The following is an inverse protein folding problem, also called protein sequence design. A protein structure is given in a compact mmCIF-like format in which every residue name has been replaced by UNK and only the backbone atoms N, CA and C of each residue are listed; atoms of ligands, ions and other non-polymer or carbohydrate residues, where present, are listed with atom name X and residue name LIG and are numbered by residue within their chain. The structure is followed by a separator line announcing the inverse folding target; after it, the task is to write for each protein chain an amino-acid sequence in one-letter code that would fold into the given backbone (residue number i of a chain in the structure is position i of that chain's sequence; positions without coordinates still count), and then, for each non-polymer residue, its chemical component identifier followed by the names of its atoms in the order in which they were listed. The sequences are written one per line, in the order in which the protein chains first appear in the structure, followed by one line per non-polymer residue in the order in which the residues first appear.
data_IF_451638164276
#
_entry.id   IF_451638164276
#
_cell.length_a   1.000
_cell.length_b   1.000
_cell.length_c   1.000
_cell.angle_alpha   90.00
_cell.angle_beta   90.00
_cell.angle_gamma   90.00
#
_symmetry.space_group_name_H-M   'P 1'
#
loop_
_entity.id
_entity.type
_entity.pdbx_description
1 polymer ?
#
# COMPACT_ATOMS: atom_id res chain seq x y z
N UNK A 1 -20.66 -0.76 -0.78
CA UNK A 1 -19.57 0.26 -0.25
C UNK A 1 -18.82 1.29 -0.62
N UNK A 2 -19.20 2.58 -0.40
CA UNK A 2 -18.70 4.05 -1.50
C UNK A 2 -17.91 4.92 -0.29
N UNK A 3 -16.50 4.36 -0.66
CA UNK A 3 -15.66 4.88 -0.35
C UNK A 3 -15.66 5.02 1.25
N UNK A 4 -14.62 3.68 2.00
CA UNK A 4 -14.07 4.20 3.32
C UNK A 4 -13.22 2.70 3.39
N UNK A 5 -12.37 2.80 2.03
CA UNK A 5 -11.15 2.22 2.31
C UNK A 5 -11.36 0.87 0.90
N UNK A 6 -12.39 0.42 1.19
CA UNK A 6 -12.70 -0.68 -0.27
C UNK A 6 -13.29 0.10 -1.75
N UNK A 7 -12.76 -0.56 -2.26
CA UNK A 7 -13.14 -0.13 -3.85
C UNK A 7 -14.59 -1.45 -4.30
N UNK A 8 -15.32 -1.09 -4.83
CA UNK A 8 -16.48 -1.90 -5.45
C UNK A 8 -15.78 -2.76 -6.24
N UNK A 9 -15.39 -2.49 -7.29
CA UNK A 9 -14.51 -3.64 -8.13
C UNK A 9 -13.07 -4.72 -7.25
N UNK A 10 -13.24 -4.38 -6.02
CA UNK A 10 -12.01 -5.65 -5.36
C UNK A 10 -12.83 -6.16 -5.03
N UNK A 11 -11.86 -7.69 -5.75
CA UNK A 11 -12.16 -9.35 -5.56
C UNK A 11 -11.12 -9.63 -4.36
N UNK A 12 -11.25 -9.89 -3.23
CA UNK A 12 -10.77 -10.64 -2.59
C UNK A 12 -9.86 -11.68 -2.77
N UNK A 13 -10.92 -12.28 -3.10
CA UNK A 13 -10.30 -14.06 -3.25
C UNK A 13 -9.18 -14.25 -4.74
N UNK A 14 -9.39 -13.39 -5.26
CA UNK A 14 -8.64 -13.13 -6.66
C UNK A 14 -7.31 -12.41 -6.29
N UNK A 15 -7.02 -11.87 -5.72
CA UNK A 15 -6.16 -11.23 -4.82
C UNK A 15 -4.85 -11.97 -4.21
N UNK A 16 -4.92 -13.45 -4.28
CA UNK A 16 -4.28 -14.01 -4.04
C UNK A 16 -3.95 -15.18 -4.59
N UNK A 17 -4.18 -15.38 -5.63
CA UNK A 17 -4.48 -16.83 -6.55
C UNK A 17 -3.50 -15.89 -7.32
N UNK A 18 -2.54 -16.46 -7.77
CA UNK A 18 -0.97 -16.17 -8.55
C UNK A 18 -1.84 -16.27 -10.28
N UNK A 19 -1.24 -15.18 -10.79
CA UNK A 19 -2.24 -15.22 -11.85
C UNK A 19 -1.07 -15.53 -13.12
N UNK A 20 0.15 -16.25 -13.16
CA UNK A 20 1.45 -16.27 -13.93
C UNK A 20 2.12 -14.80 -14.13
N UNK A 21 1.92 -14.22 -12.69
CA UNK A 21 3.15 -13.23 -12.22
C UNK A 21 4.89 -13.46 -12.32
N UNK A 22 5.60 -12.77 -13.22
CA UNK A 22 6.71 -13.00 -12.92
C UNK A 22 7.72 -11.41 -12.37
N UNK A 23 8.82 -11.58 -12.37
CA UNK A 23 9.67 -10.93 -11.21
C UNK A 23 9.31 -9.16 -11.95
N UNK A 24 9.42 -9.47 -13.37
CA UNK A 24 9.39 -8.33 -14.10
C UNK A 24 7.67 -7.29 -13.82
N UNK A 25 6.69 -8.28 -14.22
CA UNK A 25 5.44 -7.98 -13.96
C UNK A 25 5.14 -7.62 -12.49
N UNK A 26 5.55 -8.24 -11.25
CA UNK A 26 5.41 -7.40 -10.13
C UNK A 26 6.27 -6.27 -9.89
N UNK A 27 7.60 -6.15 -10.61
CA UNK A 27 8.34 -5.31 -10.52
C UNK A 27 7.71 -3.68 -11.33
N UNK A 28 6.95 -4.45 -12.22
CA UNK A 28 6.21 -2.56 -12.63
C UNK A 28 5.11 -2.62 -11.83
N UNK A 29 4.30 -3.45 -11.59
CA UNK A 29 3.00 -3.22 -10.38
C UNK A 29 3.63 -1.81 -9.49
N UNK A 30 4.82 -2.52 -8.83
CA UNK A 30 5.08 -2.15 -7.42
C UNK A 30 5.93 -0.83 -7.89
N UNK A 31 6.77 -0.28 -9.01
CA UNK A 31 6.60 0.84 -9.65
C UNK A 31 5.72 1.98 -9.87
N UNK A 32 4.60 1.30 -10.66
CA UNK A 32 3.70 1.95 -10.82
C UNK A 32 2.54 2.30 -9.64
N UNK A 33 1.88 1.60 -8.64
CA UNK A 33 1.65 1.93 -7.14
C UNK A 33 2.40 3.01 -6.52
N UNK A 34 3.43 2.79 -6.87
CA UNK A 34 4.33 4.24 -6.05
C UNK A 34 4.56 5.42 -6.82
N UNK A 35 4.95 5.47 -7.93
CA UNK A 35 4.31 6.47 -8.71
C UNK A 35 3.07 7.63 -8.89
N UNK A 36 1.82 6.24 -8.53
CA UNK A 36 0.25 7.10 -8.24
C UNK A 36 0.43 7.57 -6.56
N UNK A 37 0.47 7.15 -5.82
CA UNK A 37 1.60 7.34 -4.56
C UNK A 37 2.14 8.78 -4.37
N UNK A 38 2.66 8.79 -4.79
CA UNK A 38 3.97 9.83 -4.60
C UNK A 38 3.30 11.10 -5.66
N UNK A 39 3.12 10.80 -6.49
CA UNK A 39 2.06 11.77 -7.15
C UNK A 39 0.98 12.85 -6.61
N UNK A 40 0.28 11.60 -5.52
CA UNK A 40 -0.88 12.05 -5.35
C UNK A 40 -0.49 13.22 -4.14
N UNK A 41 0.58 12.39 -2.88
CA UNK A 41 0.94 13.27 -2.10
C UNK A 41 2.04 15.19 -2.40
N UNK A 42 2.61 14.69 -3.63
CA UNK A 42 3.03 15.91 -4.06
C UNK A 42 1.97 16.82 -4.59
N UNK A 43 1.02 16.58 -4.78
CA UNK A 43 0.21 17.56 -5.42
C UNK A 43 -0.79 18.17 -4.02
N UNK A 44 -0.34 17.98 -2.81
CA UNK A 44 -1.04 18.27 -1.69
C UNK A 44 -0.31 19.58 -1.14
N UNK A 45 -1.01 20.71 -0.82
CA UNK A 45 -1.00 21.74 -0.05
C UNK A 45 -0.95 21.76 1.40
N UNK A 46 -0.08 23.07 2.09
CA UNK A 46 -0.28 22.57 3.51
C UNK A 46 -1.35 22.70 4.28
N UNK A 47 -2.60 23.33 3.24
CA UNK A 47 -3.92 22.97 3.90
C UNK A 47 -4.05 22.31 4.16
N UNK A 48 -4.04 21.46 2.80
CA UNK A 48 -4.68 20.22 3.08
C UNK A 48 -4.19 18.61 4.17
N UNK A 49 -3.14 19.15 4.35
CA UNK A 49 -2.65 18.30 5.30
C UNK A 49 -3.22 17.94 6.91
N UNK A 50 -4.02 18.65 7.07
CA UNK A 50 -5.08 19.13 8.07
C UNK A 50 -6.72 18.52 7.93
N UNK A 51 -6.72 18.56 6.60
CA UNK A 51 -7.97 17.75 6.41
C UNK A 51 -8.24 16.71 6.90
N UNK A 52 -9.85 16.75 6.98
CA UNK A 52 -10.49 15.17 7.52
C UNK A 52 -10.82 13.96 6.71
N UNK A 53 -9.82 13.19 6.47
CA UNK A 53 -10.85 11.92 6.05
C UNK A 53 -10.98 10.67 6.79
N UNK A 54 -11.93 9.75 6.48
CA UNK A 54 -12.81 8.58 7.14
C UNK A 54 -11.79 7.56 6.06
N UNK A 55 -11.31 6.52 7.14
CA UNK A 55 -10.46 5.27 6.44
C UNK A 55 -11.01 3.92 7.80
N UNK A 56 -11.86 2.92 7.00
CA UNK A 56 -12.94 2.34 7.87
C UNK A 56 -13.65 2.37 8.95
N UNK A 57 -14.05 3.78 8.70
CA UNK A 57 -15.06 4.03 9.87
C UNK A 57 -14.28 5.08 10.81
N UNK A 58 -12.78 5.32 10.86
CA UNK A 58 -12.13 6.31 11.43
C UNK A 58 -11.77 7.34 11.24
N UNK A 59 -12.23 8.27 11.91
CA UNK A 59 -11.61 9.86 11.38
C UNK A 59 -9.71 9.88 11.60
N UNK A 60 -9.84 10.63 10.32
CA UNK A 60 -8.05 11.16 10.30
C UNK A 60 -7.76 12.00 9.83
N UNK A 61 -6.73 12.84 10.17
CA UNK A 61 -6.25 14.36 9.63
C UNK A 61 -5.40 13.42 8.10
N UNK A 62 -5.33 14.00 7.13
CA UNK A 62 -4.09 13.65 6.24
C UNK A 62 -3.13 13.40 6.37
N UNK A 63 -2.55 14.28 7.34
CA UNK A 63 -1.27 13.34 7.69
C UNK A 63 -1.36 12.82 8.64
N UNK A 64 -2.31 12.12 9.15
CA UNK A 64 -2.30 10.76 10.44
C UNK A 64 -2.35 9.64 9.06
N UNK A 65 -3.64 10.12 8.10
CA UNK A 65 -3.55 8.97 6.93
C UNK A 65 -2.18 8.65 6.56
N UNK A 66 -1.49 9.37 5.83
CA UNK A 66 0.06 8.98 5.45
C UNK A 66 1.02 8.28 6.31
N UNK A 67 1.22 8.95 7.56
CA UNK A 67 1.69 7.83 8.51
C UNK A 67 0.95 6.42 8.92
N UNK A 68 0.26 6.29 8.58
CA UNK A 68 -1.09 4.95 9.08
C UNK A 68 -0.17 4.16 7.71
N UNK A 69 -0.40 4.97 6.77
CA UNK A 69 0.23 4.25 4.93
C UNK A 69 1.67 3.88 5.10
N UNK A 70 2.44 4.68 5.66
CA UNK A 70 3.97 4.58 5.84
C UNK A 70 3.92 3.14 7.01
N UNK A 71 3.58 3.46 7.69
CA UNK A 71 3.81 2.30 8.87
C UNK A 71 3.32 1.04 8.62
N UNK A 72 2.41 1.03 7.90
CA UNK A 72 1.50 -0.46 7.03
C UNK A 72 2.58 -0.89 6.26
N UNK A 73 2.86 0.06 5.12
CA UNK A 73 4.39 -0.25 4.19
C UNK A 73 5.52 -0.82 4.72
N UNK A 74 6.07 0.00 5.98
CA UNK A 74 7.07 -0.92 6.53
C UNK A 74 7.23 -2.34 7.16
N UNK A 75 6.04 -2.32 7.92
CA UNK A 75 5.36 -3.40 8.58
C UNK A 75 5.14 -4.81 7.53
N UNK A 76 5.07 -4.37 6.46
CA UNK A 76 5.15 -5.40 4.87
C UNK A 76 5.83 -5.69 4.40
N UNK A 77 7.00 -4.69 4.41
CA UNK A 77 8.57 -4.65 4.43
C UNK A 77 9.16 -5.61 5.07
N UNK A 78 8.62 -5.14 6.25
CA UNK A 78 9.76 -6.25 7.47
C UNK A 78 9.40 -7.85 6.97
N UNK A 79 7.81 -8.43 6.81
CA UNK A 79 7.20 -9.48 7.01
C UNK A 79 8.31 -10.34 5.28
N UNK A 80 8.10 -9.43 4.38
CA UNK A 80 8.90 -9.96 2.86
C UNK A 80 10.02 -10.04 3.17
N UNK A 81 11.03 -9.55 3.92
CA UNK A 81 12.46 -9.20 4.69
C UNK A 81 12.57 -11.20 4.91
N UNK A 82 11.50 -10.90 6.28
CA UNK A 82 11.68 -12.50 6.79
C UNK A 82 11.12 -13.51 6.32
N UNK A 83 10.47 -13.47 5.24
CA UNK A 83 10.40 -14.84 4.45
C UNK A 83 11.65 -14.67 3.52
N UNK A 84 12.42 -14.16 2.56
CA UNK A 84 13.32 -13.57 2.22
C UNK A 84 14.17 -14.66 2.79
N UNK A 85 14.48 -14.29 3.97
CA UNK A 85 15.71 -14.74 4.58
C UNK A 85 15.45 -16.45 4.97
N UNK A 86 14.14 -16.66 5.22
CA UNK A 86 13.55 -18.07 5.64
C UNK A 86 13.62 -18.87 4.37
N UNK A 87 13.98 -18.26 3.34
CA UNK A 87 13.61 -18.97 1.81
C UNK A 87 14.99 -19.49 1.30
N UNK A 88 16.16 -17.84 1.82
CA UNK A 88 17.67 -18.32 1.41
C UNK A 88 18.16 -19.23 2.46
N UNK A 89 17.97 -19.21 3.47
CA UNK A 89 18.24 -20.25 4.37
C UNK A 89 20.12 -19.40 4.71
N UNK A 90 20.89 -20.47 4.78
CA UNK A 90 22.37 -20.50 4.91
C UNK A 90 22.96 -19.34 3.77
N UNK A 91 22.07 -19.25 2.67
CA UNK A 91 22.34 -18.45 1.61
C UNK A 91 22.02 -16.96 1.54
N UNK A 92 21.32 -16.51 2.94
CA UNK A 92 21.02 -15.52 3.12
C UNK A 92 22.15 -14.24 3.64
#
# INVERSE_FOLDING_TARGET
MITDGEKRDRHRESEFTAVGENHSSIQEQWTDGWRIAFAAIENLKPADLKKTITIRGQTHSVVQAIQRNLNHVVYHTGQIVQLARHFAGDAW
#
